data_IF_695394772992
#
_entry.id   IF_695394772992
#
_cell.length_a   1.000
_cell.length_b   1.000
_cell.length_c   1.000
_cell.angle_alpha   90.00
_cell.angle_beta   90.00
_cell.angle_gamma   90.00
#
_symmetry.space_group_name_H-M   'P 1'
#
loop_
_entity.id
_entity.type
_entity.pdbx_description
1 polymer ?
#
# COMPACT_ATOMS: atom_id res chain seq x y z
N UNK A 1 -9.17 8.84 19.63
CA UNK A 1 -8.89 9.94 19.33
C UNK A 1 -9.35 11.40 20.47
N UNK A 2 -8.98 12.49 20.56
CA UNK A 2 -8.74 13.31 21.51
C UNK A 2 -10.15 14.41 20.84
N UNK A 3 -10.91 14.90 21.41
CA UNK A 3 -11.48 15.86 20.81
C UNK A 3 -11.43 17.28 21.80
N UNK A 4 -11.16 18.35 21.67
CA UNK A 4 -10.54 19.44 22.25
C UNK A 4 -11.86 20.45 22.16
N UNK A 5 -12.68 20.93 23.17
CA UNK A 5 -13.54 21.71 23.36
C UNK A 5 -13.02 23.02 23.77
N UNK A 6 -13.58 24.28 22.58
CA UNK A 6 -13.31 25.58 23.09
C UNK A 6 -13.87 25.74 24.26
N UNK A 7 -12.56 26.94 24.67
CA UNK A 7 -12.93 27.39 26.41
C UNK A 7 -14.13 27.77 26.54
N UNK A 8 -15.11 28.33 25.83
CA UNK A 8 -16.56 28.76 26.22
C UNK A 8 -17.57 27.66 25.28
N UNK A 9 -17.12 26.70 25.29
CA UNK A 9 -18.11 25.59 24.30
C UNK A 9 -19.50 25.35 26.20
N UNK A 10 -20.58 25.26 25.50
CA UNK A 10 -21.52 25.05 26.54
C UNK A 10 -21.42 23.60 26.25
N UNK A 11 -21.97 23.24 27.70
CA UNK A 11 -23.00 22.02 28.19
C UNK A 11 -23.15 20.96 26.76
N UNK A 12 -24.15 21.86 26.00
CA UNK A 12 -24.97 21.19 25.00
C UNK A 12 -24.07 20.71 23.97
N UNK A 13 -23.77 21.57 23.61
CA UNK A 13 -22.25 21.52 23.05
C UNK A 13 -21.18 20.23 23.03
N UNK A 14 -21.08 20.09 24.66
CA UNK A 14 -20.44 18.58 24.80
C UNK A 14 -21.34 17.52 24.65
N UNK A 15 -22.74 17.87 24.75
CA UNK A 15 -23.59 17.11 24.67
C UNK A 15 -23.42 16.08 23.68
N UNK A 16 -23.73 16.95 22.46
CA UNK A 16 -24.21 17.13 20.91
C UNK A 16 -22.42 16.15 20.44
N UNK A 17 -21.24 16.23 20.78
CA UNK A 17 -20.34 15.50 21.02
C UNK A 17 -20.13 14.10 21.48
N UNK A 18 -20.93 13.70 22.54
CA UNK A 18 -20.88 12.34 22.61
C UNK A 18 -22.12 11.54 22.04
N UNK A 19 -23.12 12.65 21.74
CA UNK A 19 -23.91 11.93 21.13
C UNK A 19 -23.69 11.34 19.51
N UNK A 20 -23.32 12.74 18.98
CA UNK A 20 -22.27 12.13 17.99
C UNK A 20 -21.74 10.68 18.07
N UNK A 21 -20.70 11.01 19.08
CA UNK A 21 -19.75 9.64 18.62
C UNK A 21 -20.64 8.67 19.10
N UNK A 22 -21.86 8.25 19.96
CA UNK A 22 -22.71 7.46 20.38
C UNK A 22 -23.14 6.50 19.11
N UNK A 23 -23.56 7.49 17.87
CA UNK A 23 -24.48 7.25 16.60
C UNK A 23 -23.80 6.59 15.69
N UNK A 24 -22.45 6.77 15.84
CA UNK A 24 -21.06 5.96 15.30
C UNK A 24 -20.56 5.00 16.08
N UNK A 25 -21.29 4.67 17.16
CA UNK A 25 -20.57 3.39 17.97
C UNK A 25 -19.34 3.99 18.92
N UNK A 26 -19.03 5.16 19.17
CA UNK A 26 -17.60 5.30 20.01
C UNK A 26 -17.86 5.44 21.23
N UNK A 27 -17.45 5.11 21.98
CA UNK A 27 -17.69 5.67 23.52
C UNK A 27 -16.59 6.60 23.56
N UNK A 28 -17.20 7.65 24.86
CA UNK A 28 -16.35 8.99 25.06
C UNK A 28 -16.12 8.67 26.81
N UNK A 29 -15.48 9.19 26.93
CA UNK A 29 -14.61 9.62 28.18
C UNK A 29 -14.57 11.04 28.28
N UNK A 30 -14.91 12.09 29.25
CA UNK A 30 -14.52 13.17 29.05
C UNK A 30 -13.98 13.82 30.44
N UNK A 31 -13.07 14.91 29.97
CA UNK A 31 -12.32 15.16 31.33
C UNK A 31 -12.14 16.76 31.04
N UNK A 32 -13.09 17.51 32.44
CA UNK A 32 -13.23 18.08 32.65
C UNK A 32 -12.03 19.13 33.24
N UNK A 33 -10.82 19.86 31.88
CA UNK A 33 -10.35 20.31 32.57
C UNK A 33 -10.52 21.95 32.93
N UNK A 34 -9.69 22.84 33.59
CA UNK A 34 -10.16 23.77 34.50
C UNK A 34 -10.21 25.12 33.20
N UNK A 35 -9.07 24.76 31.76
CA UNK A 35 -9.73 25.70 30.68
C UNK A 35 -10.16 24.88 29.45
N UNK A 36 -9.94 23.98 29.22
CA UNK A 36 -10.58 23.18 28.10
C UNK A 36 -11.20 21.77 29.04
N UNK A 37 -12.72 21.46 28.19
CA UNK A 37 -13.00 20.28 28.57
C UNK A 37 -12.34 19.27 27.31
N UNK A 38 -12.10 18.30 27.45
CA UNK A 38 -11.22 17.26 26.80
C UNK A 38 -12.05 16.03 26.36
N UNK A 39 -12.42 15.36 25.42
CA UNK A 39 -13.46 14.41 25.27
C UNK A 39 -12.36 13.33 24.54
N UNK A 40 -12.03 11.97 24.86
CA UNK A 40 -11.50 10.83 24.68
C UNK A 40 -12.33 10.08 23.84
N UNK A 41 -11.89 9.97 22.48
CA UNK A 41 -12.84 9.44 22.05
C UNK A 41 -11.99 7.44 21.66
N UNK A 42 -13.15 6.38 22.23
CA UNK A 42 -12.07 5.07 22.57
C UNK A 42 -13.32 3.90 21.87
N UNK A 43 -12.26 3.14 21.32
CA UNK A 43 -12.85 2.09 20.22
C UNK A 43 -11.56 1.91 18.86
N UNK A 44 -12.80 1.24 17.92
CA UNK A 44 -12.17 0.98 16.56
C UNK A 44 -12.27 2.54 16.20
N UNK A 45 -11.50 3.17 15.96
CA UNK A 45 -11.46 5.06 15.50
C UNK A 45 -11.14 4.51 13.70
N UNK A 46 -10.74 3.34 12.93
CA UNK A 46 -10.37 3.80 12.26
C UNK A 46 -11.19 4.28 10.59
N UNK A 47 -12.54 4.49 11.25
CA UNK A 47 -13.57 4.92 10.03
C UNK A 47 -14.15 6.06 10.51
N UNK A 48 -13.38 6.89 11.51
CA UNK A 48 -13.90 7.80 12.42
C UNK A 48 -12.64 9.31 11.57
N UNK A 49 -13.26 10.04 10.99
CA UNK A 49 -12.57 11.69 10.73
C UNK A 49 -12.23 12.58 11.44
N UNK A 50 -11.09 13.07 11.10
CA UNK A 50 -11.21 13.95 12.13
C UNK A 50 -12.16 15.76 11.78
N UNK A 51 -12.27 15.69 10.75
CA UNK A 51 -13.07 16.68 9.40
C UNK A 51 -14.70 16.47 10.70
N UNK A 52 -14.67 15.20 10.88
CA UNK A 52 -16.59 14.83 11.18
C UNK A 52 -16.58 15.78 12.66
N UNK A 53 -15.79 15.87 13.25
CA UNK A 53 -15.78 16.72 14.88
C UNK A 53 -15.47 18.21 14.75
N UNK A 54 -14.26 17.98 14.12
CA UNK A 54 -13.65 19.48 13.49
C UNK A 54 -14.37 20.37 12.94
N UNK A 55 -15.80 20.01 12.75
CA UNK A 55 -16.75 20.95 12.15
C UNK A 55 -17.99 21.20 13.36
N UNK A 56 -18.08 20.36 14.34
CA UNK A 56 -19.26 20.22 15.17
C UNK A 56 -18.88 21.73 15.94
N UNK A 57 -20.04 22.37 16.61
CA UNK A 57 -19.86 23.54 17.23
C UNK A 57 -19.43 23.54 18.56
N UNK A 58 -18.74 24.39 18.93
CA UNK A 58 -17.93 24.00 20.43
C UNK A 58 -16.60 23.27 20.28
N UNK A 59 -16.35 22.72 19.27
CA UNK A 59 -14.83 21.94 19.06
C UNK A 59 -13.79 23.01 18.58
N UNK A 60 -12.92 22.88 19.08
CA UNK A 60 -11.20 24.41 18.86
C UNK A 60 -10.88 22.72 17.57
N UNK A 61 -10.00 21.82 18.21
CA UNK A 61 -10.15 20.77 17.47
C UNK A 61 -9.73 19.15 17.72
N UNK A 62 -9.53 18.26 16.89
CA UNK A 62 -9.01 16.83 16.82
C UNK A 62 -7.98 16.77 17.25
N UNK A 63 -7.35 15.36 17.40
CA UNK A 63 -6.58 15.03 17.62
C UNK A 63 -6.28 13.61 17.53
N UNK A 64 -5.62 12.34 16.66
CA UNK A 64 -5.39 11.59 16.71
C UNK A 64 -4.31 10.91 16.86
N UNK A 65 -4.77 10.00 18.18
CA UNK A 65 -3.37 9.39 19.10
C UNK A 65 -3.71 8.10 18.22
N UNK A 66 -4.23 7.27 17.80
CA UNK A 66 -3.95 5.83 17.11
C UNK A 66 -3.79 5.95 15.56
N UNK A 67 -2.56 5.51 15.09
CA UNK A 67 -1.89 5.36 13.87
C UNK A 67 -3.21 5.17 12.67
N UNK A 68 -3.85 6.05 11.22
CA UNK A 68 -4.57 5.80 11.05
C UNK A 68 -4.22 4.13 9.77
N UNK A 69 -3.44 3.46 10.37
CA UNK A 69 -2.90 2.28 9.21
C UNK A 69 -2.45 1.27 9.95
N UNK A 70 -3.57 0.87 11.04
CA UNK A 70 -3.62 0.13 12.49
C UNK A 70 -2.77 -1.39 12.06
N UNK A 71 -3.28 -1.95 10.79
CA UNK A 71 -2.78 -3.25 10.16
C UNK A 71 -1.26 -3.38 9.51
N UNK A 72 -0.74 -2.18 9.39
CA UNK A 72 0.76 -2.23 8.80
C UNK A 72 1.50 -1.40 9.70
N UNK A 73 1.05 -0.79 10.90
CA UNK A 73 1.36 -0.89 11.95
C UNK A 73 2.03 -1.65 13.63
N UNK A 74 3.54 -1.06 13.50
CA UNK A 74 3.95 -2.28 14.76
C UNK A 74 2.93 -2.35 16.04
N UNK A 75 2.23 -1.31 16.41
CA UNK A 75 1.07 -1.49 17.37
C UNK A 75 0.58 -2.91 17.04
N UNK A 76 -0.04 -2.71 16.04
CA UNK A 76 -1.02 -4.01 16.03
C UNK A 76 0.18 -5.31 15.91
N UNK A 77 1.23 -5.27 15.18
CA UNK A 77 1.22 -6.16 14.39
C UNK A 77 3.56 -6.31 15.00
N UNK A 78 3.63 -6.55 16.27
CA UNK A 78 5.19 -6.03 16.81
C UNK A 78 6.09 -6.80 15.62
N UNK A 79 5.69 -8.35 15.74
CA UNK A 79 6.89 -8.99 14.69
C UNK A 79 7.14 -8.45 13.52
N UNK A 80 8.33 -8.73 12.57
CA UNK A 80 8.56 -8.60 11.21
C UNK A 80 7.27 -9.42 10.73
N UNK A 81 6.99 -8.92 9.28
CA UNK A 81 6.37 -9.89 8.25
C UNK A 81 6.75 -10.37 7.40
N UNK A 82 7.52 -11.52 7.40
CA UNK A 82 8.26 -12.23 6.74
C UNK A 82 7.54 -12.77 4.58
N UNK A 83 7.91 -12.90 4.01
CA UNK A 83 7.27 -13.06 2.53
C UNK A 83 8.30 -13.86 1.93
N UNK A 84 8.08 -15.17 1.47
CA UNK A 84 8.60 -16.15 1.31
C UNK A 84 7.74 -16.21 -0.09
N UNK A 85 8.42 -16.58 -1.43
CA UNK A 85 7.74 -16.93 -2.63
C UNK A 85 8.95 -18.00 -3.04
N UNK A 86 8.32 -18.67 -4.46
CA UNK A 86 9.28 -19.62 -5.25
C UNK A 86 9.70 -20.85 -4.01
N UNK A 87 8.46 -21.17 -3.43
CA UNK A 87 8.98 -22.41 -2.40
C UNK A 87 9.91 -21.89 -1.58
N UNK A 88 10.18 -21.39 -0.79
CA UNK A 88 10.75 -20.32 0.05
C UNK A 88 12.58 -20.61 -0.53
N UNK A 89 12.76 -20.05 -1.89
CA UNK A 89 14.06 -20.26 -2.36
C UNK A 89 14.68 -18.71 -2.05
N UNK A 90 13.18 -17.75 -1.82
CA UNK A 90 13.29 -16.14 -1.55
C UNK A 90 12.47 -16.08 -0.44
N UNK A 91 12.93 -15.00 0.14
CA UNK A 91 12.44 -14.48 2.17
C UNK A 91 12.76 -13.21 2.02
N UNK A 92 11.52 -12.02 1.44
CA UNK A 92 11.55 -11.21 2.39
C UNK A 92 11.54 -10.64 3.62
N UNK A 93 11.96 -9.58 4.19
CA UNK A 93 12.17 -9.55 5.74
C UNK A 93 13.01 -10.32 6.64
N UNK A 94 13.89 -11.20 5.80
CA UNK A 94 14.78 -12.40 6.60
C UNK A 94 16.13 -11.77 6.58
N UNK A 95 17.14 -12.48 6.85
CA UNK A 95 18.08 -12.47 7.18
C UNK A 95 19.55 -11.56 5.90
N UNK A 96 19.13 -12.42 4.52
CA UNK A 96 19.44 -12.03 3.50
C UNK A 96 19.04 -10.60 2.32
N UNK A 97 19.87 -9.83 1.78
CA UNK A 97 19.60 -8.85 0.94
C UNK A 97 18.81 -9.17 -0.09
N UNK A 98 17.73 -9.34 -0.47
CA UNK A 98 16.59 -9.51 -1.81
C UNK A 98 16.66 -8.92 -2.68
N UNK A 99 18.29 -9.20 -3.69
CA UNK A 99 17.98 -8.27 -5.35
C UNK A 99 16.99 -8.84 -6.14
N UNK A 100 16.31 -7.75 -6.62
CA UNK A 100 15.33 -7.88 -8.00
C UNK A 100 16.34 -6.98 -9.05
N UNK A 101 16.58 -7.77 -10.12
CA UNK A 101 17.31 -7.31 -11.45
C UNK A 101 16.15 -7.17 -12.74
N UNK A 102 16.81 -6.36 -13.79
CA UNK A 102 16.08 -6.49 -15.13
C UNK A 102 15.96 -5.05 -15.64
N UNK A 103 15.63 -5.45 -17.03
CA UNK A 103 15.29 -4.36 -17.37
C UNK A 103 13.71 -3.22 -17.01
N UNK A 104 13.88 -1.75 -17.66
CA UNK A 104 13.09 -0.71 -17.40
C UNK A 104 11.57 -1.31 -18.14
N UNK A 105 11.61 -1.98 -19.60
CA UNK A 105 10.53 -2.42 -20.09
C UNK A 105 11.15 -3.67 -20.77
N UNK A 106 10.02 -4.70 -21.05
CA UNK A 106 10.67 -5.95 -22.07
C UNK A 106 10.89 -5.38 -23.01
N UNK A 107 11.92 -5.58 -23.90
CA UNK A 107 12.01 -4.96 -25.68
C UNK A 107 11.91 -6.19 -26.26
N UNK A 108 12.47 -7.08 -26.29
CA UNK A 108 12.67 -8.39 -27.01
C UNK A 108 12.26 -9.52 -26.40
N UNK A 109 12.58 -10.99 -26.87
CA UNK A 109 12.90 -11.70 -26.59
C UNK A 109 13.80 -12.14 -25.69
N UNK A 110 15.32 -11.79 -27.30
CA UNK A 110 16.66 -12.39 -26.89
C UNK A 110 17.11 -11.20 -26.01
N UNK A 111 16.76 -10.10 -25.70
CA UNK A 111 16.84 -9.11 -24.47
C UNK A 111 16.65 -9.41 -23.53
N UNK A 112 15.15 -9.59 -22.72
CA UNK A 112 14.99 -10.81 -21.62
C UNK A 112 15.50 -11.71 -21.11
N UNK A 113 15.57 -12.49 -21.93
CA UNK A 113 16.17 -13.61 -21.81
C UNK A 113 17.90 -13.53 -21.34
N UNK A 114 18.83 -13.21 -22.29
CA UNK A 114 20.10 -12.82 -21.75
C UNK A 114 20.05 -12.18 -20.52
N UNK A 115 19.64 -10.56 -20.30
CA UNK A 115 19.48 -9.92 -19.28
C UNK A 115 19.14 -10.93 -18.29
N UNK A 116 18.22 -11.93 -18.07
CA UNK A 116 17.69 -12.80 -17.01
C UNK A 116 19.15 -13.67 -16.39
N UNK A 117 20.14 -14.53 -17.69
CA UNK A 117 21.02 -14.86 -17.62
C UNK A 117 21.93 -14.45 -16.82
N UNK A 118 22.41 -13.50 -17.11
CA UNK A 118 23.68 -12.09 -16.38
C UNK A 118 23.24 -12.05 -15.22
N UNK A 119 22.06 -11.47 -15.11
CA UNK A 119 21.43 -11.22 -13.35
C UNK A 119 21.42 -12.07 -12.69
N UNK A 120 21.11 -13.25 -13.05
CA UNK A 120 21.17 -14.88 -12.25
C UNK A 120 22.97 -14.75 -11.65
N UNK A 121 23.53 -14.70 -13.00
CA UNK A 121 25.19 -15.03 -12.59
C UNK A 121 25.91 -13.82 -12.00
N UNK A 122 25.34 -12.62 -11.68
CA UNK A 122 25.50 -11.42 -11.12
C UNK A 122 24.83 -11.80 -9.53
N UNK A 123 24.22 -12.99 -9.06
CA UNK A 123 23.24 -12.94 -8.11
C UNK A 123 22.21 -12.42 -7.76
N UNK A 124 21.64 -11.96 -8.29
CA UNK A 124 20.05 -11.48 -8.48
C UNK A 124 19.15 -12.70 -7.77
N UNK A 125 18.25 -12.58 -7.30
CA UNK A 125 17.51 -13.40 -7.07
C UNK A 125 16.08 -13.57 -7.54
N UNK A 126 15.46 -12.28 -8.25
CA UNK A 126 14.18 -12.19 -8.51
C UNK A 126 14.42 -11.03 -9.90
N UNK A 127 13.98 -11.73 -11.31
CA UNK A 127 14.05 -11.01 -12.55
C UNK A 127 12.72 -9.78 -12.31
N UNK A 128 13.45 -8.56 -13.07
CA UNK A 128 12.03 -7.50 -13.13
C UNK A 128 12.00 -7.60 -14.62
N UNK A 129 10.84 -6.88 -15.02
CA UNK A 129 10.92 -6.84 -16.56
C UNK A 129 9.20 -5.66 -16.73
N UNK A 130 9.25 -4.70 -17.19
CA UNK A 130 7.82 -3.94 -17.23
C UNK A 130 7.24 -4.75 -18.93
N UNK A 131 6.17 -5.27 -18.62
CA UNK A 131 5.49 -5.74 -19.47
C UNK A 131 4.49 -4.24 -20.09
N UNK A 132 3.82 -3.82 -19.28
CA UNK A 132 2.89 -2.75 -19.67
C UNK A 132 3.83 -1.30 -19.02
N UNK A 133 3.61 -0.38 -19.63
CA UNK A 133 4.56 0.92 -19.64
C UNK A 133 3.59 2.31 -19.28
N UNK A 134 3.27 3.05 -18.19
CA UNK A 134 2.81 4.26 -17.89
C UNK A 134 3.04 5.31 -18.60
N UNK A 135 2.76 5.40 -20.03
CA UNK A 135 3.41 6.58 -21.00
C UNK A 135 2.40 7.55 -20.49
N UNK A 136 3.24 8.66 -20.52
CA UNK A 136 2.23 10.53 -20.30
C UNK A 136 1.89 10.63 -22.20
N UNK A 137 2.57 10.07 -23.04
CA UNK A 137 1.93 10.39 -24.36
C UNK A 137 1.77 8.62 -25.22
N UNK A 138 1.04 8.84 -25.95
CA UNK A 138 0.06 7.23 -26.55
C UNK A 138 1.20 6.91 -27.55
N UNK A 139 1.61 7.66 -28.05
CA UNK A 139 3.01 7.97 -29.41
C UNK A 139 4.48 7.43 -28.72
N UNK A 140 4.53 7.37 -27.39
CA UNK A 140 5.57 5.52 -26.94
C UNK A 140 5.25 4.80 -26.92
N UNK A 141 6.38 3.99 -26.88
CA UNK A 141 6.62 2.68 -26.80
C UNK A 141 5.73 2.17 -25.40
N UNK A 142 4.46 1.54 -25.28
CA UNK A 142 3.19 1.12 -24.35
C UNK A 142 3.79 -0.10 -23.54
N UNK A 143 4.84 -0.81 -23.93
CA UNK A 143 4.98 -2.14 -23.52
C UNK A 143 4.31 -2.90 -24.72
N UNK A 144 5.23 -4.43 -24.35
CA UNK A 144 4.91 -5.65 -25.16
C UNK A 144 3.41 -6.32 -25.04
N UNK A 145 3.04 -5.73 -23.63
CA UNK A 145 1.82 -6.76 -23.34
C UNK A 145 1.92 -7.87 -22.54
N UNK A 146 1.06 -8.66 -23.40
CA UNK A 146 1.18 -10.02 -22.99
C UNK A 146 2.56 -10.55 -23.62
N UNK A 147 2.78 -10.60 -24.69
CA UNK A 147 3.79 -11.36 -25.87
C UNK A 147 5.37 -10.74 -24.46
N UNK A 148 5.55 -9.56 -24.08
CA UNK A 148 6.49 -9.22 -23.25
C UNK A 148 6.34 -9.97 -21.64
N UNK A 149 5.21 -10.59 -21.06
CA UNK A 149 4.65 -11.77 -19.88
C UNK A 149 5.62 -13.16 -20.79
N UNK A 150 4.92 -13.11 -22.03
CA UNK A 150 5.46 -14.82 -22.04
C UNK A 150 6.92 -14.98 -22.43
N UNK A 151 7.26 -13.68 -22.69
CA UNK A 151 8.99 -13.80 -22.79
C UNK A 151 9.74 -13.70 -21.21
N UNK A 152 8.85 -13.08 -20.35
CA UNK A 152 9.82 -13.22 -18.85
C UNK A 152 9.28 -14.43 -18.31
N UNK A 153 8.30 -15.05 -18.64
CA UNK A 153 7.94 -16.72 -18.42
C UNK A 153 8.95 -17.31 -19.34
N UNK A 154 9.28 -17.56 -20.12
CA UNK A 154 10.25 -18.10 -20.97
C UNK A 154 11.61 -17.95 -20.32
N UNK A 155 12.09 -16.51 -19.89
CA UNK A 155 13.32 -16.42 -19.32
C UNK A 155 13.18 -16.96 -17.66
N UNK A 156 12.08 -17.32 -17.00
CA UNK A 156 12.08 -17.80 -15.77
C UNK A 156 12.16 -19.39 -16.01
N UNK A 157 11.67 -20.33 -17.26
CA UNK A 157 11.99 -21.29 -17.48
C UNK A 157 13.38 -21.79 -17.67
N UNK A 158 14.39 -20.47 -18.70
CA UNK A 158 15.26 -20.84 -18.53
C UNK A 158 16.97 -20.80 -17.18
N UNK A 159 16.07 -19.64 -16.39
CA UNK A 159 16.79 -19.47 -15.32
C UNK A 159 16.55 -19.81 -13.66
N UNK A 160 15.12 -20.00 -13.78
CA UNK A 160 13.99 -20.34 -12.20
C UNK A 160 14.35 -19.24 -11.59
N UNK A 161 14.40 -17.72 -11.89
CA UNK A 161 14.49 -16.76 -11.30
C UNK A 161 12.49 -16.29 -11.08
N UNK A 162 12.25 -16.28 -10.19
CA UNK A 162 10.90 -15.47 -10.20
C UNK A 162 10.54 -13.88 -10.81
N UNK A 163 9.68 -13.75 -11.10
CA UNK A 163 9.09 -12.46 -11.87
C UNK A 163 8.66 -11.66 -10.82
N UNK A 164 9.03 -10.13 -11.24
CA UNK A 164 8.48 -8.93 -10.68
C UNK A 164 7.90 -8.31 -11.86
N UNK A 165 6.44 -8.33 -12.20
CA UNK A 165 6.16 -7.21 -13.05
C UNK A 165 5.13 -5.93 -12.67
N UNK A 166 4.86 -4.79 -13.52
CA UNK A 166 3.97 -3.84 -12.64
C UNK A 166 2.66 -4.39 -13.59
N UNK A 167 1.17 -4.27 -12.44
CA UNK A 167 0.06 -4.05 -12.83
C UNK A 167 -0.31 -2.58 -12.72
N UNK A 168 -1.11 -2.10 -14.08
CA UNK A 168 -1.34 -0.81 -14.52
C UNK A 168 -2.94 -0.96 -14.14
N UNK A 169 -3.89 -1.80 -14.51
CA UNK A 169 -4.91 -1.37 -13.87
C UNK A 169 -5.49 -2.84 -13.57
N UNK A 170 -7.01 -2.67 -13.32
CA UNK A 170 -7.89 -3.87 -12.30
C UNK A 170 -8.19 -5.43 -13.59
N UNK A 171 -8.33 -4.95 -15.13
CA UNK A 171 -8.62 -5.45 -16.21
C UNK A 171 -7.28 -6.40 -16.00
N UNK A 172 -5.77 -5.65 -16.18
CA UNK A 172 -4.54 -6.29 -15.94
C UNK A 172 -4.38 -7.56 -15.00
N UNK A 173 -5.21 -7.62 -14.15
CA UNK A 173 -4.84 -8.14 -12.88
C UNK A 173 -4.50 -10.23 -12.73
N UNK A 174 -5.74 -10.29 -13.87
CA UNK A 174 -5.74 -11.74 -14.09
C UNK A 174 -5.21 -11.99 -14.75
N UNK A 175 -4.50 -11.65 -15.90
CA UNK A 175 -3.53 -12.13 -16.89
C UNK A 175 -2.02 -11.87 -16.12
N UNK A 176 -1.62 -10.39 -15.95
CA UNK A 176 -0.48 -10.49 -15.10
C UNK A 176 -0.12 -11.51 -14.29
N UNK A 177 -1.03 -12.03 -12.84
CA UNK A 177 -1.03 -13.05 -12.34
C UNK A 177 -0.39 -14.07 -12.62
N UNK A 178 -0.83 -14.63 -13.70
CA UNK A 178 -0.62 -16.00 -14.79
C UNK A 178 0.65 -16.32 -14.65
N UNK A 179 1.56 -14.69 -15.18
CA UNK A 179 3.09 -14.95 -15.40
C UNK A 179 3.89 -14.42 -14.27
N UNK A 180 3.59 -13.49 -13.30
CA UNK A 180 4.39 -13.05 -12.30
C UNK A 180 4.40 -13.86 -11.00
N UNK A 181 5.49 -13.70 -10.15
CA UNK A 181 5.51 -14.31 -8.54
C UNK A 181 5.05 -13.52 -7.81
N UNK A 182 5.28 -12.09 -8.08
CA UNK A 182 5.46 -10.41 -7.61
C UNK A 182 4.53 -9.83 -8.03
N UNK A 183 3.44 -8.77 -8.03
CA UNK A 183 2.85 -7.90 -8.45
C UNK A 183 3.18 -6.71 -8.24
N UNK A 184 3.76 -5.88 -8.97
CA UNK A 184 4.20 -4.70 -8.82
C UNK A 184 3.08 -3.48 -8.64
N UNK A 185 2.97 -2.54 -8.19
CA UNK A 185 1.98 -1.38 -7.83
C UNK A 185 3.30 -0.30 -8.20
N UNK A 186 2.66 0.27 -9.11
CA UNK A 186 3.76 1.48 -9.47
C UNK A 186 3.65 2.93 -8.81
N UNK A 187 4.17 3.80 -8.55
CA UNK A 187 4.08 5.04 -7.87
C UNK A 187 3.02 5.58 -8.32
N UNK A 188 2.97 5.77 -9.87
CA UNK A 188 1.29 6.67 -10.17
C UNK A 188 0.07 5.88 -9.67
N UNK A 189 0.33 5.29 -9.07
CA UNK A 189 -0.71 4.08 -8.93
C UNK A 189 -1.07 3.79 -7.31
N UNK A 190 -0.08 4.19 -6.32
CA UNK A 190 0.09 3.70 -4.71
C UNK A 190 -1.42 4.66 -4.50
N UNK A 191 -2.17 5.15 -5.02
CA UNK A 191 -3.28 5.85 -4.70
C UNK A 191 -4.50 5.40 -5.26
N UNK A 192 -3.83 4.39 -6.07
CA UNK A 192 -4.93 4.04 -6.92
C UNK A 192 -6.02 3.16 -6.12
N UNK A 193 -6.87 3.21 -5.24
CA UNK A 193 -7.34 2.45 -4.20
C UNK A 193 -8.43 1.20 -4.77
N UNK A 194 -9.04 1.20 -6.21
CA UNK A 194 -9.33 0.15 -6.92
C UNK A 194 -8.40 -0.41 -7.27
N UNK A 195 -7.32 -0.45 -7.52
CA UNK A 195 -6.51 -1.47 -7.89
C UNK A 195 -5.88 -1.61 -6.83
N UNK A 196 -5.56 -0.85 -5.58
CA UNK A 196 -5.03 -1.94 -4.21
C UNK A 196 -6.08 -2.67 -3.51
N UNK A 197 -6.83 -2.51 -3.92
CA UNK A 197 -7.75 -3.19 -3.31
C UNK A 197 -8.65 -4.30 -3.87
N UNK A 198 -8.52 -4.54 -5.66
CA UNK A 198 -8.27 -5.32 -6.22
C UNK A 198 -7.17 -6.27 -6.30
N UNK A 199 -5.86 -5.88 -6.53
CA UNK A 199 -4.65 -6.70 -5.96
C UNK A 199 -4.51 -7.16 -4.94
N UNK A 200 -4.92 -6.66 -3.61
CA UNK A 200 -5.24 -7.25 -2.61
C UNK A 200 -6.07 -8.40 -1.86
N UNK A 201 -6.80 -8.47 -3.02
CA UNK A 201 -7.49 -10.27 -2.96
C UNK A 201 -6.83 -11.22 -3.87
N UNK A 202 -5.58 -11.06 -4.24
CA UNK A 202 -4.89 -11.91 -5.08
C UNK A 202 -3.97 -12.81 -3.75
N UNK A 203 -3.90 -14.32 -4.02
CA UNK A 203 -2.78 -14.76 -3.45
C UNK A 203 -1.09 -14.63 -3.60
N UNK A 204 -1.02 -13.43 -4.08
CA UNK A 204 0.19 -13.05 -4.33
C UNK A 204 0.66 -12.26 -3.60
N UNK A 205 1.80 -12.12 -3.74
CA UNK A 205 3.02 -10.86 -3.22
C UNK A 205 2.41 -9.31 -3.86
N UNK A 206 2.23 -8.15 -2.81
CA UNK A 206 2.13 -7.40 -4.09
C UNK A 206 3.42 -6.44 -3.30
N UNK A 207 4.12 -6.14 -4.18
CA UNK A 207 5.08 -4.66 -3.87
C UNK A 207 5.01 -3.33 -4.51
N UNK A 208 4.79 -2.95 -3.02
CA UNK A 208 4.14 -1.38 -3.72
C UNK A 208 5.22 -0.50 -3.19
N UNK A 209 5.29 0.73 -4.45
CA UNK A 209 6.29 1.72 -4.51
C UNK A 209 5.42 2.76 -4.26
N UNK A 210 5.77 3.91 -3.24
CA UNK A 210 5.88 4.88 -2.71
C UNK A 210 5.35 5.65 -3.95
N UNK A 211 4.40 6.79 -3.51
CA UNK A 211 3.77 7.83 -4.73
C UNK A 211 5.35 9.13 -4.51
N UNK A 212 5.01 9.57 -5.66
CA UNK A 212 6.95 10.02 -5.66
C UNK A 212 6.58 11.43 -4.83
N UNK A 213 5.05 12.11 -4.71
CA UNK A 213 4.77 12.88 -3.57
C UNK A 213 4.13 12.82 -2.27
N UNK A 214 3.74 11.12 -2.42
CA UNK A 214 3.16 11.00 -0.84
C UNK A 214 4.12 10.62 0.82
N UNK A 215 3.70 11.41 1.24
CA UNK A 215 4.25 11.10 2.68
C UNK A 215 4.27 9.45 3.09
N UNK A 216 5.16 9.22 4.02
CA UNK A 216 5.10 8.00 4.93
C UNK A 216 3.76 7.27 5.42
N UNK A 217 3.07 8.61 5.66
CA UNK A 217 1.65 7.90 6.17
C UNK A 217 0.82 7.34 5.34
N UNK A 218 0.78 8.33 4.16
CA UNK A 218 -0.32 7.70 3.04
C UNK A 218 -0.15 6.79 2.18
N UNK A 219 1.73 6.46 2.13
CA UNK A 219 2.65 4.88 1.95
C UNK A 219 1.65 4.03 2.80
N UNK A 220 1.86 3.95 4.10
CA UNK A 220 1.42 3.17 5.01
C UNK A 220 -0.18 2.77 5.17
N UNK A 221 -0.57 3.67 4.52
CA UNK A 221 -2.44 3.75 4.45
C UNK A 221 -2.84 3.25 3.32
N UNK A 222 -2.26 3.00 2.37
CA UNK A 222 -2.19 1.91 1.01
C UNK A 222 -1.84 0.76 1.03
N UNK A 223 -0.75 0.48 2.10
CA UNK A 223 -0.36 -1.02 2.61
C UNK A 223 -1.73 -1.73 2.88
#
# INVERSE_FOLDING_TARGET
>A
MIVVMKPTATTAQIEEVFKHAADIGVQTHPIYGQQHTVVALVGDLTHVTREEFNKMDGVQKTVRIQEPYKLAGRTSHPHDTTVAIADGRVEFGGQEIVVMAGPCSVESRDQIIETAIAVKEAGASILRGGAFKPRSSPYTFQGLGEEGLRYLAEAREQTGLPIITEVMSVEEIPLVAEYADILQIGARNNQNYSLLKAVGKQSKPVFLKRGTSGSIQELLMGA
#
